data_IF_639541491065
#
_entry.id   IF_639541491065
#
_cell.length_a   1.000
_cell.length_b   1.000
_cell.length_c   1.000
_cell.angle_alpha   90.00
_cell.angle_beta   90.00
_cell.angle_gamma   90.00
#
_symmetry.space_group_name_H-M   'P 1'
#
loop_
_entity.id
_entity.type
_entity.pdbx_description
1 polymer ?
#
# COMPACT_ATOMS: atom_id res chain seq x y z
N UNK A 1 -17.58 63.38 16.52
CA UNK A 1 -17.85 61.96 17.94
C UNK A 1 -18.50 61.39 16.98
N UNK A 2 -17.89 60.15 16.70
CA UNK A 2 -18.42 58.90 15.81
C UNK A 2 -17.62 57.80 15.51
N UNK A 3 -17.33 56.96 16.06
CA UNK A 3 -16.62 56.02 16.15
C UNK A 3 -16.85 55.04 14.88
N UNK A 4 -15.69 54.37 13.94
CA UNK A 4 -15.97 53.35 13.18
C UNK A 4 -15.41 52.18 13.77
N UNK A 5 -16.36 51.59 13.46
CA UNK A 5 -16.31 50.31 13.93
C UNK A 5 -15.31 48.81 12.92
N UNK A 6 -14.73 49.27 12.86
CA UNK A 6 -13.72 47.98 12.13
C UNK A 6 -13.90 46.88 12.77
N UNK A 7 -14.85 45.98 11.95
CA UNK A 7 -14.75 44.79 12.06
C UNK A 7 -13.94 44.09 11.64
N UNK A 8 -12.72 43.41 12.63
CA UNK A 8 -11.93 42.90 12.11
C UNK A 8 -12.23 41.61 11.92
N UNK A 9 -12.39 41.25 10.34
CA UNK A 9 -13.07 39.50 10.32
C UNK A 9 -11.39 38.66 10.65
N UNK A 10 -11.18 38.35 11.52
CA UNK A 10 -10.21 37.40 11.90
C UNK A 10 -10.57 35.89 11.05
N UNK A 11 -9.32 36.27 9.46
CA UNK A 11 -9.51 34.63 9.22
C UNK A 11 -8.92 33.73 10.07
N UNK A 12 -9.93 33.15 10.58
CA UNK A 12 -9.57 31.84 11.00
C UNK A 12 -9.02 30.77 9.87
N UNK A 13 -8.03 31.18 9.85
CA UNK A 13 -7.63 29.52 8.84
C UNK A 13 -7.44 28.68 9.45
N UNK A 14 -8.83 27.44 9.28
CA UNK A 14 -8.72 26.51 9.88
C UNK A 14 -7.61 25.85 8.27
N UNK A 15 -6.64 25.26 8.63
CA UNK A 15 -5.82 24.19 8.19
C UNK A 15 -7.07 23.04 8.56
N UNK A 16 -7.43 22.85 7.71
CA UNK A 16 -7.80 21.41 7.79
C UNK A 16 -6.26 20.49 7.28
N UNK A 17 -6.32 20.34 8.09
CA UNK A 17 -5.24 18.34 7.99
C UNK A 17 -5.30 17.86 7.19
N UNK A 18 -5.11 18.08 6.13
CA UNK A 18 -5.03 17.00 4.95
C UNK A 18 -3.71 16.58 4.24
N UNK A 19 -2.67 16.88 5.05
CA UNK A 19 -1.23 16.29 4.90
C UNK A 19 -1.56 14.52 5.53
N UNK A 20 -2.74 14.13 6.20
CA UNK A 20 -2.38 12.74 6.91
C UNK A 20 -2.37 11.04 6.03
N UNK A 21 -2.66 11.40 5.11
CA UNK A 21 -3.12 9.88 4.13
C UNK A 21 -1.85 9.63 3.97
N UNK A 22 -0.44 9.82 3.76
CA UNK A 22 0.94 8.57 4.00
C UNK A 22 1.26 8.37 5.50
N UNK A 23 0.71 9.50 6.32
CA UNK A 23 1.53 9.73 7.68
C UNK A 23 0.66 8.37 8.52
N UNK A 24 -0.69 7.52 8.07
CA UNK A 24 -1.18 6.93 8.56
C UNK A 24 -0.70 5.66 8.32
N UNK A 25 -0.16 6.07 6.41
CA UNK A 25 -0.06 4.30 6.38
C UNK A 25 1.65 3.99 6.78
N UNK A 26 2.03 5.02 7.01
CA UNK A 26 3.51 4.46 7.27
C UNK A 26 3.00 3.91 8.99
N UNK A 27 3.15 3.04 9.28
CA UNK A 27 3.40 1.88 10.12
C UNK A 27 3.98 2.46 11.74
N UNK A 28 2.14 2.82 12.13
CA UNK A 28 2.50 3.05 13.58
C UNK A 28 1.68 1.73 14.15
N UNK A 29 2.20 0.64 14.42
CA UNK A 29 1.02 -0.48 14.86
C UNK A 29 1.05 -0.12 17.05
N UNK A 30 -0.15 -0.06 17.42
CA UNK A 30 -0.15 -0.35 18.80
C UNK A 30 0.63 -1.91 18.99
N UNK A 31 2.17 -2.08 18.64
CA UNK A 31 2.65 -3.36 19.74
C UNK A 31 2.69 -3.10 20.97
N UNK A 32 2.18 -3.84 21.37
CA UNK A 32 2.24 -4.39 23.35
C UNK A 32 3.46 -4.25 23.27
N UNK A 33 3.89 -3.33 24.20
CA UNK A 33 4.51 -3.17 24.54
C UNK A 33 5.61 -4.91 24.95
N UNK A 34 6.22 -5.36 24.67
CA UNK A 34 7.38 -6.74 24.12
C UNK A 34 7.50 -7.61 22.80
N UNK A 35 8.35 -7.18 22.89
CA UNK A 35 9.52 -7.49 21.92
C UNK A 35 10.54 -6.57 21.74
N UNK A 36 12.11 -6.61 22.19
CA UNK A 36 13.13 -5.86 21.62
C UNK A 36 13.88 -5.84 20.80
N UNK A 37 13.57 -6.58 19.82
CA UNK A 37 14.67 -7.33 19.06
C UNK A 37 13.93 -7.05 17.22
N UNK A 38 14.69 -5.94 16.88
CA UNK A 38 14.29 -5.97 15.24
C UNK A 38 13.81 -6.49 14.03
N UNK A 39 13.00 -5.91 13.58
CA UNK A 39 12.34 -6.76 12.25
C UNK A 39 13.46 -7.17 11.26
N UNK A 40 13.91 -8.52 10.83
CA UNK A 40 14.68 -8.68 9.59
C UNK A 40 13.85 -8.43 8.13
N UNK A 41 15.08 -7.76 7.45
CA UNK A 41 14.74 -7.54 6.06
C UNK A 41 14.87 -9.00 5.40
N UNK A 42 14.20 -9.77 5.10
CA UNK A 42 14.13 -11.20 4.60
C UNK A 42 13.47 -11.45 3.42
N UNK A 43 13.08 -12.50 2.88
CA UNK A 43 12.75 -12.99 1.82
C UNK A 43 10.88 -12.89 2.16
N UNK A 44 10.48 -12.53 3.46
CA UNK A 44 8.84 -12.46 3.08
C UNK A 44 8.63 -13.87 3.25
N UNK A 45 8.98 -14.89 4.27
CA UNK A 45 8.07 -16.31 3.92
C UNK A 45 6.98 -16.49 4.30
N UNK A 46 6.36 -15.64 5.25
CA UNK A 46 4.77 -16.19 5.29
C UNK A 46 4.08 -14.78 4.62
N UNK A 47 4.66 -14.15 3.66
CA UNK A 47 3.63 -12.98 2.72
C UNK A 47 2.73 -14.09 2.33
N UNK A 48 1.32 -13.52 1.83
CA UNK A 48 0.31 -13.50 0.94
C UNK A 48 0.63 -12.54 -0.01
N UNK A 49 1.51 -13.39 -1.23
CA UNK A 49 1.81 -12.95 -2.67
C UNK A 49 1.30 -13.44 -3.48
N UNK A 50 0.07 -14.41 -3.70
CA UNK A 50 -0.33 -14.94 -4.82
C UNK A 50 -0.24 -14.06 -6.00
N UNK A 51 0.40 -14.67 -7.07
CA UNK A 51 0.74 -14.17 -8.22
C UNK A 51 -0.71 -14.34 -9.56
N UNK A 52 -1.26 -14.41 -9.10
CA UNK A 52 -2.37 -14.82 -9.84
C UNK A 52 -2.10 -15.08 -11.67
N UNK A 53 -1.26 -15.68 -11.65
CA UNK A 53 -0.52 -15.88 -13.16
C UNK A 53 -1.34 -17.05 -13.73
N UNK A 54 -2.10 -16.96 -14.65
CA UNK A 54 -2.79 -18.07 -15.10
C UNK A 54 -4.10 -18.08 -14.82
N UNK A 55 -4.83 -17.43 -13.84
CA UNK A 55 -6.20 -17.26 -12.98
C UNK A 55 -6.73 -15.56 -12.83
N UNK A 56 -6.09 -15.15 -13.81
CA UNK A 56 -6.66 -13.59 -13.68
C UNK A 56 -8.52 -13.76 -13.69
N UNK A 57 -8.78 -13.99 -15.19
CA UNK A 57 -10.57 -13.99 -15.09
C UNK A 57 -10.89 -14.63 -14.15
N UNK A 58 -10.77 -15.99 -14.15
CA UNK A 58 -11.52 -16.90 -12.78
C UNK A 58 -11.01 -15.84 -11.49
N UNK A 59 -10.07 -15.22 -10.69
CA UNK A 59 -10.16 -14.96 -9.81
C UNK A 59 -10.89 -13.45 -9.52
N UNK A 60 -10.97 -12.66 -10.69
CA UNK A 60 -11.93 -12.07 -10.91
C UNK A 60 -13.26 -12.10 -10.50
N UNK A 61 -13.88 -12.92 -11.51
CA UNK A 61 -15.08 -13.66 -10.79
C UNK A 61 -15.08 -14.35 -9.90
N UNK A 62 -14.39 -14.57 -9.10
CA UNK A 62 -14.72 -15.38 -7.53
C UNK A 62 -14.75 -14.23 -6.44
N UNK A 63 -13.48 -12.75 -6.85
CA UNK A 63 -13.57 -11.73 -6.58
C UNK A 63 -15.32 -11.13 -6.34
N UNK A 64 -15.41 -11.10 -7.40
CA UNK A 64 -16.74 -10.48 -7.86
C UNK A 64 -18.26 -11.45 -6.96
N UNK A 65 -18.44 -12.56 -7.26
CA UNK A 65 -18.98 -13.22 -6.68
C UNK A 65 -19.05 -13.90 -5.61
N UNK A 66 -17.96 -13.97 -4.72
CA UNK A 66 -18.15 -14.61 -3.61
C UNK A 66 -17.37 -14.14 -2.74
N UNK A 67 -15.84 -13.46 -2.69
CA UNK A 67 -15.16 -12.78 -1.78
C UNK A 67 -15.39 -11.62 -1.43
N UNK A 68 -15.79 -10.43 -2.70
CA UNK A 68 -16.19 -9.42 -2.03
C UNK A 68 -17.52 -9.58 -1.35
N UNK A 69 -18.45 -10.01 -1.48
CA UNK A 69 -19.88 -9.89 -0.98
C UNK A 69 -19.42 -10.31 0.27
N UNK A 70 -18.89 -11.43 0.77
CA UNK A 70 -18.59 -12.15 2.25
C UNK A 70 -17.92 -11.36 3.09
N UNK A 71 -17.06 -10.63 2.53
CA UNK A 71 -16.15 -10.29 3.19
C UNK A 71 -16.55 -8.44 3.74
N UNK A 72 -17.40 -8.11 3.15
CA UNK A 72 -18.00 -7.04 3.26
C UNK A 72 -19.35 -7.22 4.69
N UNK A 73 -19.65 -8.48 4.44
CA UNK A 73 -20.47 -8.85 5.74
C UNK A 73 -20.02 -9.53 6.78
N UNK A 74 -19.02 -9.73 6.78
CA UNK A 74 -18.09 -10.24 7.95
C UNK A 74 -17.36 -8.80 8.68
N UNK A 75 -16.89 -7.93 8.08
CA UNK A 75 -16.41 -6.82 8.63
C UNK A 75 -16.91 -5.30 7.88
N UNK A 76 -17.68 -4.46 9.00
CA UNK A 76 -18.56 -3.33 8.97
C UNK A 76 -17.26 -2.38 8.40
N UNK A 77 -15.83 -2.56 8.51
CA UNK A 77 -14.69 -1.20 8.52
C UNK A 77 -14.33 -1.51 6.89
N UNK A 78 -14.72 -2.66 6.55
CA UNK A 78 -14.13 -2.76 5.50
C UNK A 78 -15.35 -2.64 4.38
N UNK A 79 -16.47 -3.11 4.83
CA UNK A 79 -17.43 -2.51 3.86
C UNK A 79 -17.66 -1.11 4.16
N UNK A 80 -17.67 -0.18 4.99
CA UNK A 80 -17.96 1.42 4.90
C UNK A 80 -16.72 1.86 4.28
N UNK A 81 -15.61 1.49 3.62
CA UNK A 81 -14.76 1.68 3.16
C UNK A 81 -15.04 1.09 1.84
N UNK A 82 -15.57 0.04 1.31
CA UNK A 82 -15.60 -0.61 -0.21
C UNK A 82 -16.96 0.44 -0.53
N UNK A 83 -17.90 0.97 0.19
CA UNK A 83 -19.53 1.81 -0.04
C UNK A 83 -18.96 3.06 -0.46
N UNK A 84 -17.62 3.98 0.44
CA UNK A 84 -17.39 4.65 0.34
C UNK A 84 -16.94 5.07 -1.05
N UNK A 85 -15.95 3.95 -1.71
CA UNK A 85 -15.43 4.29 -2.90
C UNK A 85 -16.28 3.74 -3.78
N UNK A 86 -17.10 2.93 -3.79
CA UNK A 86 -18.77 2.88 -4.59
C UNK A 86 -19.36 4.37 -5.02
N UNK A 87 -19.89 5.11 -3.96
CA UNK A 87 -20.11 6.38 -3.91
C UNK A 87 -19.21 7.10 -5.22
N UNK A 88 -18.06 6.96 -5.09
CA UNK A 88 -17.28 8.22 -5.56
C UNK A 88 -17.40 7.54 -7.35
N UNK A 89 -16.84 6.54 -7.17
CA UNK A 89 -16.76 6.01 -8.45
C UNK A 89 -17.45 5.06 -9.87
N UNK A 90 -18.91 5.26 -8.88
CA UNK A 90 -19.84 4.41 -9.57
C UNK A 90 -20.44 6.05 -10.42
N UNK A 91 -20.58 6.62 -9.81
CA UNK A 91 -21.52 7.89 -10.72
C UNK A 91 -20.26 9.12 -11.08
N UNK A 92 -19.18 8.72 -11.39
CA UNK A 92 -17.92 9.36 -11.68
C UNK A 92 -16.73 8.97 -12.38
N UNK A 93 -16.80 7.60 -13.42
CA UNK A 93 -16.50 6.95 -14.15
C UNK A 93 -16.15 7.91 -15.25
N UNK A 94 -14.37 8.37 -14.86
CA UNK A 94 -14.18 9.33 -15.93
C UNK A 94 -13.36 8.19 -16.80
N UNK A 95 -13.77 8.30 -18.26
CA UNK A 95 -13.52 7.41 -19.14
C UNK A 95 -11.84 7.78 -19.64
N UNK A 96 -11.12 8.98 -19.45
CA UNK A 96 -9.83 9.00 -19.30
C UNK A 96 -9.01 8.31 -18.18
N UNK A 97 -9.05 7.30 -17.43
CA UNK A 97 -8.69 6.28 -16.88
C UNK A 97 -8.53 5.49 -18.00
N UNK A 98 -8.01 4.90 -18.70
CA UNK A 98 -8.29 3.87 -20.03
C UNK A 98 -7.63 2.42 -19.44
N UNK A 99 -7.07 2.70 -18.47
CA UNK A 99 -6.56 1.41 -17.79
C UNK A 99 -7.25 0.57 -16.33
N UNK A 100 -7.76 1.45 -16.04
CA UNK A 100 -8.41 0.73 -14.76
C UNK A 100 -9.78 0.36 -14.51
N UNK A 101 -10.63 -1.02 -14.57
CA UNK A 101 -11.60 -1.33 -13.94
C UNK A 101 -12.19 -0.29 -12.91
N UNK A 102 -13.84 0.01 -12.62
CA UNK A 102 -14.10 0.70 -10.94
C UNK A 102 -13.73 -0.24 -10.19
N UNK A 103 -13.67 -1.66 -10.38
CA UNK A 103 -13.12 -2.48 -8.96
C UNK A 103 -11.54 -2.27 -8.90
N UNK A 104 -10.80 -2.01 -9.70
CA UNK A 104 -9.52 -1.56 -9.06
C UNK A 104 -9.32 -0.03 -8.49
N UNK A 105 -10.32 1.17 -9.04
CA UNK A 105 -10.03 2.63 -8.38
C UNK A 105 -10.96 2.26 -7.48
N UNK A 106 -11.64 1.64 -6.97
CA UNK A 106 -12.11 1.07 -5.61
C UNK A 106 -11.06 0.41 -4.80
N UNK A 107 -10.93 -0.29 -5.57
CA UNK A 107 -9.76 -1.25 -4.44
C UNK A 107 -8.78 -0.12 -4.06
N UNK A 108 -8.06 0.48 -4.89
CA UNK A 108 -6.57 1.57 -4.70
C UNK A 108 -7.26 2.86 -3.89
N UNK A 109 -8.54 3.16 -4.17
CA UNK A 109 -9.24 3.95 -3.01
C UNK A 109 -9.45 3.47 -1.43
N UNK A 110 -10.32 2.39 -1.53
CA UNK A 110 -10.13 1.39 -0.12
C UNK A 110 -8.62 1.29 0.84
N UNK A 111 -7.70 1.17 -0.43
CA UNK A 111 -6.06 0.90 0.63
C UNK A 111 -5.79 2.17 0.24
N UNK A 112 -5.97 3.41 -0.06
CA UNK A 112 -5.32 5.01 0.25
C UNK A 112 -6.34 5.64 1.26
N UNK A 113 -7.28 5.00 2.17
CA UNK A 113 -8.26 5.72 2.48
C UNK A 113 -8.18 6.22 3.84
N UNK A 114 -7.61 7.35 4.39
CA UNK A 114 -7.18 7.35 5.61
C UNK A 114 -8.08 7.61 6.59
N UNK A 115 -9.52 7.91 6.84
CA UNK A 115 -10.65 7.80 7.26
C UNK A 115 -10.67 6.14 8.10
N UNK A 116 -10.92 5.51 7.16
CA UNK A 116 -10.82 4.24 7.71
C UNK A 116 -9.59 3.18 7.97
N UNK A 117 -8.64 3.44 7.02
CA UNK A 117 -7.46 3.40 7.43
C UNK A 117 -7.25 1.24 7.05
N UNK A 118 -7.78 0.94 6.30
CA UNK A 118 -7.96 -0.46 5.69
C UNK A 118 -6.45 -1.00 5.52
N UNK A 119 -5.54 -0.20 4.97
CA UNK A 119 -4.52 -0.50 4.85
C UNK A 119 -3.70 -1.56 6.26
N UNK A 120 -4.06 -0.91 7.38
CA UNK A 120 -3.27 -0.91 8.14
C UNK A 120 -3.31 -2.92 8.72
N UNK A 121 -5.00 -3.27 8.78
CA UNK A 121 -5.19 -4.48 9.35
C UNK A 121 -4.44 -5.24 7.47
N UNK A 122 -4.73 -4.77 6.67
CA UNK A 122 -4.35 -5.83 5.58
C UNK A 122 -2.93 -6.00 5.17
N UNK A 123 -2.11 -5.16 5.44
CA UNK A 123 -0.63 -5.22 5.43
C UNK A 123 -0.14 -6.04 6.55
N UNK A 124 -0.71 -5.95 7.35
CA UNK A 124 -0.51 -7.01 8.57
C UNK A 124 -0.79 -8.15 7.99
N UNK A 125 -2.37 -8.20 7.90
CA UNK A 125 -2.42 -9.61 7.13
C UNK A 125 -1.99 -10.55 6.62
N UNK A 126 -1.50 -9.38 5.32
CA UNK A 126 -0.50 -9.56 4.22
C UNK A 126 0.41 -10.24 4.31
N UNK A 127 1.14 -9.55 5.73
CA UNK A 127 2.70 -9.91 6.05
C UNK A 127 2.60 -11.10 6.92
N UNK A 128 1.82 -11.60 7.44
CA UNK A 128 1.66 -12.73 8.57
C UNK A 128 0.84 -14.15 8.10
N UNK A 129 -0.05 -13.69 7.36
CA UNK A 129 -1.22 -14.37 7.14
C UNK A 129 -0.90 -15.69 6.01
N UNK A 130 0.63 -15.73 5.21
CA UNK A 130 0.92 -16.84 4.43
C UNK A 130 0.32 -18.02 4.56
N UNK A 131 0.72 -18.51 5.07
CA UNK A 131 0.47 -19.97 6.10
C UNK A 131 -1.24 -20.50 6.24
N UNK A 132 -1.97 -19.12 6.39
CA UNK A 132 -3.66 -19.02 6.83
C UNK A 132 -4.35 -18.38 5.48
N UNK A 133 -3.53 -18.36 4.65
CA UNK A 133 -4.17 -17.69 3.09
C UNK A 133 -5.89 -18.26 2.79
N UNK A 134 -6.02 -19.22 2.91
CA UNK A 134 -7.35 -20.25 2.90
C UNK A 134 -7.98 -19.99 4.17
N UNK A 135 -8.18 -19.94 5.09
CA UNK A 135 -8.36 -19.90 5.94
C UNK A 135 -9.20 -18.31 6.72
N UNK A 136 -8.00 -17.68 7.23
CA UNK A 136 -7.63 -16.60 8.44
C UNK A 136 -7.54 -14.98 7.34
N UNK A 137 -7.35 -15.07 6.41
CA UNK A 137 -7.13 -13.93 5.28
C UNK A 137 -8.41 -13.76 5.12
N UNK A 138 -8.75 -12.16 5.04
CA UNK A 138 -10.07 -11.66 5.08
C UNK A 138 -10.36 -10.37 4.06
N UNK A 139 -9.37 -10.45 3.16
CA UNK A 139 -8.62 -9.48 2.22
C UNK A 139 -8.69 -10.16 0.71
N UNK A 140 -9.13 -11.00 0.22
CA UNK A 140 -8.96 -11.46 -1.36
C UNK A 140 -9.21 -10.91 -2.05
N UNK A 141 -10.56 -9.67 -2.16
CA UNK A 141 -10.75 -9.09 -3.26
C UNK A 141 -10.00 -7.98 -3.28
N UNK A 142 -9.18 -7.17 -2.21
CA UNK A 142 -8.32 -6.00 -1.80
C UNK A 142 -6.90 -6.53 -2.68
N UNK A 143 -6.67 -7.78 -2.38
CA UNK A 143 -5.12 -7.82 -2.68
C UNK A 143 -5.08 -8.38 -3.70
N UNK A 144 -5.86 -8.84 -4.35
CA UNK A 144 -6.48 -9.71 -5.87
C UNK A 144 -6.49 -8.23 -6.50
N UNK A 145 -7.61 -7.42 -6.62
CA UNK A 145 -7.41 -6.00 -7.41
C UNK A 145 -6.40 -4.82 -7.13
N UNK A 146 -5.71 -5.13 -6.10
CA UNK A 146 -4.83 -4.25 -6.20
C UNK A 146 -3.62 -4.88 -6.92
N UNK A 147 -2.96 -6.35 -6.94
CA UNK A 147 -2.38 -6.81 -7.40
C UNK A 147 -2.40 -6.83 -9.17
N UNK A 148 -3.20 -6.79 -9.39
CA UNK A 148 -4.17 -6.45 -10.71
C UNK A 148 -3.90 -5.13 -11.60
N UNK A 149 -4.39 -4.46 -10.57
CA UNK A 149 -4.29 -2.87 -11.00
C UNK A 149 -2.86 -2.77 -11.13
N UNK A 150 -1.79 -2.61 -9.86
CA UNK A 150 -0.77 -2.91 -10.08
C UNK A 150 0.19 -3.48 -11.44
N UNK A 151 -0.46 -4.43 -11.78
CA UNK A 151 0.20 -5.52 -12.99
C UNK A 151 -0.35 -4.48 -14.06
N UNK A 152 -1.69 -4.03 -14.41
CA UNK A 152 -2.20 -3.29 -15.84
C UNK A 152 -1.04 -2.11 -15.80
N UNK A 153 -0.93 -1.21 -14.63
CA UNK A 153 -0.13 0.23 -14.09
C UNK A 153 0.93 -0.69 -15.19
N UNK A 154 1.61 -1.12 -14.90
CA UNK A 154 2.81 -1.94 -15.36
C UNK A 154 3.25 -2.38 -16.23
N UNK A 155 2.34 -2.30 -17.79
CA UNK A 155 2.43 -3.28 -18.47
C UNK A 155 3.01 -2.34 -19.58
N UNK A 156 3.44 -1.01 -19.65
CA UNK A 156 3.84 -0.19 -20.30
C UNK A 156 5.19 -0.93 -20.92
N UNK A 157 5.91 -1.26 -21.73
CA UNK A 157 7.39 -1.54 -22.27
C UNK A 157 8.10 -0.68 -22.15
N UNK A 158 7.69 0.73 -22.01
CA UNK A 158 9.17 1.50 -21.61
C UNK A 158 8.79 2.17 -20.48
N UNK A 159 8.47 1.60 -19.40
CA UNK A 159 8.22 1.76 -17.82
C UNK A 159 9.72 1.70 -17.50
N UNK A 160 10.39 3.11 -16.71
CA UNK A 160 11.72 2.79 -16.30
C UNK A 160 11.44 2.65 -14.91
N UNK A 161 12.33 2.31 -14.08
CA UNK A 161 12.17 2.10 -12.82
C UNK A 161 12.18 3.43 -12.29
N UNK A 162 11.34 3.63 -11.00
CA UNK A 162 11.11 4.93 -9.97
C UNK A 162 11.88 4.74 -8.92
N UNK A 163 12.46 6.02 -8.40
CA UNK A 163 13.02 6.10 -7.20
C UNK A 163 12.24 6.55 -6.24
N UNK A 164 11.74 6.20 -5.05
CA UNK A 164 10.94 6.97 -4.16
C UNK A 164 11.47 6.34 -2.57
N UNK A 165 10.40 6.98 -1.55
CA UNK A 165 11.04 7.21 -0.28
C UNK A 165 9.56 6.88 0.79
N UNK A 166 10.19 5.76 2.03
CA UNK A 166 9.57 5.34 3.12
C UNK A 166 9.79 5.28 4.20
N UNK A 167 9.33 5.67 4.61
CA UNK A 167 9.83 6.13 6.20
C UNK A 167 8.79 5.35 7.36
N UNK A 168 9.66 4.84 8.70
CA UNK A 168 8.54 4.23 9.63
C UNK A 168 9.54 4.29 10.93
N UNK A 169 8.16 4.55 12.12
CA UNK A 169 8.52 4.37 13.69
C UNK A 169 9.24 2.80 13.89
N UNK A 170 9.35 1.44 12.98
CA UNK A 170 9.86 0.26 13.15
C UNK A 170 11.00 0.46 12.93
N UNK A 171 12.03 -0.60 13.73
CA UNK A 171 13.62 -1.14 13.20
C UNK A 171 13.60 -2.18 12.86
N UNK A 172 14.00 -2.02 11.21
CA UNK A 172 14.62 -2.86 11.05
C UNK A 172 15.96 -3.22 10.47
N UNK A 173 16.47 -4.26 10.37
CA UNK A 173 17.71 -5.18 10.48
C UNK A 173 17.97 -5.82 9.00
N UNK A 174 18.71 -5.39 7.75
CA UNK A 174 19.44 -5.65 7.02
C UNK A 174 20.94 -5.71 6.77
N UNK A 175 21.57 -6.24 6.20
CA UNK A 175 23.14 -6.27 5.77
C UNK A 175 22.88 -5.64 3.92
N UNK A 176 23.88 -4.70 3.95
CA UNK A 176 24.63 -4.88 2.59
C UNK A 176 24.62 -6.35 1.35
N UNK A 177 24.18 -5.69 0.60
CA UNK A 177 24.03 -6.80 -0.67
C UNK A 177 23.40 -8.31 -0.66
N UNK A 178 22.45 -8.48 0.98
CA UNK A 178 21.25 -9.21 1.29
C UNK A 178 19.95 -8.81 0.08
N UNK A 179 19.72 -9.88 0.11
CA UNK A 179 17.88 -9.93 -0.71
C UNK A 179 16.65 -9.74 0.20
N UNK A 180 15.53 -8.89 -0.01
CA UNK A 180 14.72 -8.74 0.57
C UNK A 180 13.59 -8.64 -0.73
N UNK A 181 12.32 -9.14 0.39
CA UNK A 181 11.08 -8.51 -0.16
C UNK A 181 10.00 -8.08 1.09
N UNK A 182 9.68 -7.25 0.58
CA UNK A 182 8.40 -6.37 2.06
C UNK A 182 7.46 -7.82 2.25
N UNK A 183 6.95 -8.40 1.43
CA UNK A 183 5.74 -9.32 2.02
C UNK A 183 4.28 -8.44 2.17
N UNK A 184 4.54 -7.49 1.57
CA UNK A 184 3.28 -6.68 1.86
C UNK A 184 3.03 -5.73 0.56
N UNK A 185 2.05 -5.24 0.61
CA UNK A 185 1.80 -4.03 -0.14
C UNK A 185 2.50 -2.59 0.61
N UNK A 186 3.29 -1.76 0.38
CA UNK A 186 4.50 -1.08 0.17
C UNK A 186 4.20 0.50 -0.36
N UNK A 187 3.57 1.20 0.63
CA UNK A 187 3.61 2.93 0.05
C UNK A 187 4.93 3.22 0.06
N UNK A 188 5.03 4.11 -0.44
CA UNK A 188 5.88 5.33 -0.79
C UNK A 188 5.81 6.24 -1.53
N UNK A 189 6.64 7.20 -1.62
CA UNK A 189 6.55 8.43 -1.90
C UNK A 189 7.28 9.19 -3.03
N UNK A 190 7.08 9.48 -4.00
CA UNK A 190 8.41 10.23 -5.41
C UNK A 190 9.05 11.33 -4.58
N UNK A 191 8.43 11.91 -3.74
CA UNK A 191 8.72 13.20 -2.55
C UNK A 191 9.45 12.71 -1.46
N UNK A 192 10.64 12.74 -1.14
CA UNK A 192 11.15 12.25 -0.23
C UNK A 192 10.76 13.35 0.54
N UNK A 193 10.39 14.41 0.99
CA UNK A 193 9.88 15.56 2.31
C UNK A 193 8.66 14.62 2.50
N UNK A 194 7.41 13.96 1.93
CA UNK A 194 6.48 13.29 2.49
C UNK A 194 7.12 12.46 3.06
N UNK A 195 8.04 11.86 2.89
CA UNK A 195 8.34 10.25 3.66
C UNK A 195 9.47 10.08 4.85
N UNK A 196 9.84 11.54 4.68
CA UNK A 196 11.41 12.28 5.90
C UNK A 196 10.17 13.00 7.32
N UNK A 197 9.26 13.94 6.13
CA UNK A 197 8.29 15.05 7.28
C UNK A 197 8.35 14.80 8.82
N UNK A 198 8.35 13.37 9.52
CA UNK A 198 8.11 13.63 10.68
C UNK A 198 9.53 12.96 11.33
N UNK A 199 9.61 14.02 12.70
CA UNK A 199 10.59 13.12 13.75
C UNK A 199 10.40 12.02 14.57
N UNK A 200 11.18 10.85 14.38
CA UNK A 200 11.07 9.93 15.27
C UNK A 200 11.22 8.54 14.21
N UNK A 201 12.18 8.45 12.93
CA UNK A 201 11.41 7.46 12.22
C UNK A 201 13.05 6.60 12.69
N UNK A 202 12.99 5.24 12.74
CA UNK A 202 13.64 4.58 13.11
C UNK A 202 14.42 3.83 11.95
N UNK A 203 13.46 3.56 11.14
CA UNK A 203 14.36 2.91 9.49
C UNK A 203 13.40 4.02 8.65
N UNK A 204 14.40 4.73 7.45
CA UNK A 204 13.98 5.08 6.35
C UNK A 204 14.42 3.97 5.01
N UNK A 205 13.51 4.04 4.00
CA UNK A 205 14.09 3.54 2.53
C UNK A 205 13.88 4.66 1.83
N UNK A 206 15.26 4.16 0.72
CA UNK A 206 15.24 4.88 -0.70
C UNK A 206 15.06 3.89 -1.28
N UNK A 207 14.02 3.61 -2.31
CA UNK A 207 13.54 2.32 -2.99
C UNK A 207 13.80 2.99 -4.48
N UNK A 208 14.33 2.31 -5.16
CA UNK A 208 14.20 2.29 -7.07
C UNK A 208 13.53 0.71 -7.02
N UNK A 209 12.14 0.98 -7.36
CA UNK A 209 11.17 0.15 -7.77
C UNK A 209 11.18 -0.11 -9.34
N UNK A 210 10.67 -1.52 -9.91
CA UNK A 210 10.72 -1.02 -11.35
C UNK A 210 9.13 -2.00 -11.00
N UNK A 211 8.71 -2.66 -10.39
CA UNK A 211 7.12 -2.94 -10.16
C UNK A 211 6.07 -2.40 -9.33
N UNK A 212 6.82 -1.01 -8.74
CA UNK A 212 5.71 0.14 -8.26
C UNK A 212 4.58 0.55 -9.23
N UNK A 213 3.70 1.10 -9.07
CA UNK A 213 2.93 2.22 -9.78
C UNK A 213 2.28 3.42 -8.79
N UNK A 214 2.74 4.45 -9.87
CA UNK A 214 2.34 5.61 -9.26
C UNK A 214 0.71 5.57 -9.18
N UNK A 215 0.31 5.68 -7.91
CA UNK A 215 -1.69 6.03 -7.94
C UNK A 215 -1.74 8.01 -7.92
N UNK A 216 -0.93 7.94 -8.48
CA UNK A 216 -1.37 9.79 -8.86
C UNK A 216 -2.31 9.79 -9.89
N UNK A 217 -3.68 10.35 -9.28
CA UNK A 217 -4.47 10.65 -10.54
C UNK A 217 -5.41 9.52 -10.46
N UNK A 218 -5.48 8.34 -9.80
CA UNK A 218 -6.20 7.36 -9.36
C UNK A 218 -6.83 7.50 -8.07
N UNK A 219 -6.09 7.96 -7.14
CA UNK A 219 -6.51 8.75 -5.73
C UNK A 219 -7.03 10.08 -5.65
N UNK A 220 -8.06 10.00 -4.57
CA UNK A 220 -8.78 11.74 -4.45
C UNK A 220 -7.21 12.11 -3.92
N UNK A 221 -6.82 11.46 -3.22
CA UNK A 221 -5.62 12.11 -2.18
C UNK A 221 -4.16 11.95 -3.13
N UNK A 222 -3.84 13.24 -3.26
CA UNK A 222 -2.91 13.58 -4.47
C UNK A 222 -1.79 14.41 -4.35
N UNK A 223 -2.08 14.73 -3.32
CA UNK A 223 -0.76 15.46 -2.52
C UNK A 223 0.24 14.63 -1.80
N UNK A 224 0.08 13.06 -2.11
CA UNK A 224 1.02 11.89 -1.65
C UNK A 224 2.26 11.56 -2.55
N UNK A 225 1.78 11.56 -3.50
CA UNK A 225 2.86 11.30 -4.99
C UNK A 225 3.09 10.00 -4.55
N UNK A 226 2.03 9.11 -4.12
CA UNK A 226 2.27 7.79 -3.94
C UNK A 226 2.42 6.76 -4.55
N UNK A 227 3.40 5.82 -4.77
CA UNK A 227 3.93 4.96 -5.34
C UNK A 227 3.62 3.69 -4.42
N UNK A 228 2.65 2.76 -5.17
CA UNK A 228 2.40 1.63 -4.15
C UNK A 228 3.53 0.24 -4.56
N UNK A 229 3.89 -0.25 -4.07
CA UNK A 229 4.90 -1.48 -4.36
C UNK A 229 4.29 -3.08 -4.06
N UNK A 230 4.03 -3.87 -5.23
CA UNK A 230 3.74 -5.15 -4.69
C UNK A 230 4.37 -5.92 -3.64
N UNK A 231 3.66 -6.88 -3.12
CA UNK A 231 4.52 -7.96 -2.44
C UNK A 231 5.46 -9.06 -2.55
N UNK A 232 5.81 -9.16 -3.95
CA UNK A 232 6.38 -10.04 -4.61
C UNK A 232 7.77 -9.33 -5.32
N UNK A 233 7.97 -8.16 -5.02
CA UNK A 233 9.01 -7.72 -5.56
C UNK A 233 10.33 -7.71 -4.89
N UNK A 234 11.57 -8.24 -5.50
CA UNK A 234 12.73 -8.67 -4.76
C UNK A 234 13.71 -7.25 -5.05
N UNK A 235 14.29 -7.20 -4.00
CA UNK A 235 14.96 -5.84 -3.63
C UNK A 235 16.45 -6.64 -3.07
N UNK A 236 17.69 -5.85 -4.14
CA UNK A 236 19.10 -6.31 -2.93
C UNK A 236 18.88 -4.85 -2.42
N UNK A 237 19.70 -5.01 -1.12
CA UNK A 237 20.16 -3.83 -0.38
C UNK A 237 21.23 -3.30 -0.50
N UNK A 238 21.36 -2.14 -1.32
CA UNK A 238 22.51 -1.67 -2.05
C UNK A 238 23.46 -1.01 -0.80
N UNK A 239 23.14 -0.30 0.15
CA UNK A 239 23.95 0.39 0.89
C UNK A 239 23.06 0.06 2.53
N UNK A 240 23.55 0.65 3.61
CA UNK A 240 23.11 0.56 4.64
C UNK A 240 23.55 1.76 5.71
N UNK A 241 23.12 2.72 5.93
CA UNK A 241 23.63 4.27 6.60
C UNK A 241 23.20 3.94 8.04
N UNK A 242 24.05 3.80 8.66
CA UNK A 242 23.53 4.09 10.12
C UNK A 242 24.00 5.70 10.55
N UNK A 243 22.87 6.18 10.99
CA UNK A 243 23.12 7.97 11.59
C UNK A 243 23.37 7.88 12.87
N UNK A 244 24.42 8.59 13.67
CA UNK A 244 24.43 9.12 15.11
C UNK A 244 23.46 9.88 15.28
N UNK A 245 22.78 9.59 16.16
CA UNK A 245 21.75 10.01 16.79
C UNK A 245 22.71 10.93 17.64
N UNK A 246 22.79 12.40 17.46
CA UNK A 246 22.86 12.84 18.49
C UNK A 246 21.95 13.51 19.32
N UNK A 247 22.30 13.01 20.66
CA UNK A 247 21.12 14.19 21.84
C UNK A 247 20.75 15.30 21.56
N UNK A 248 21.67 16.41 20.94
CA UNK A 248 21.58 17.56 21.29
C UNK A 248 21.27 17.78 19.65
N UNK A 249 21.19 17.33 18.70
CA UNK A 249 20.68 17.87 17.14
C UNK A 249 19.17 16.58 16.89
N UNK A 250 18.21 17.97 17.05
CA UNK A 250 16.68 17.58 16.67
C UNK A 250 16.67 17.52 14.58
N UNK A 251 18.00 16.94 14.32
CA UNK A 251 17.50 16.66 12.80
C UNK A 251 16.65 15.24 12.49
N UNK A 252 15.89 15.92 11.59
CA UNK A 252 14.92 14.72 10.78
C UNK A 252 15.42 13.25 10.08
N UNK A 253 16.25 12.82 10.85
CA UNK A 253 16.87 11.86 10.14
C UNK A 253 16.56 10.48 10.56
N UNK A 254 16.61 9.58 10.04
CA UNK A 254 16.12 8.46 10.53
C UNK A 254 17.32 7.43 11.45
N UNK A 255 17.58 6.93 12.03
CA UNK A 255 18.55 6.00 12.74
C UNK A 255 19.22 5.03 11.96
N UNK A 256 18.70 4.27 11.17
CA UNK A 256 19.35 3.73 9.98
C UNK A 256 18.16 4.06 8.58
N UNK A 257 19.19 4.00 7.22
CA UNK A 257 18.57 4.42 5.98
C UNK A 257 19.17 3.07 5.38
N UNK A 258 18.46 2.46 4.25
CA UNK A 258 18.55 1.36 3.60
C UNK A 258 18.37 2.14 2.43
N UNK A 259 19.22 1.93 1.38
CA UNK A 259 18.53 1.78 -0.04
C UNK A 259 18.66 0.40 -0.92
N UNK A 260 17.40 0.65 -1.17
CA UNK A 260 17.04 -0.77 -2.19
C UNK A 260 17.14 -0.35 -3.52
N UNK A 261 17.59 -1.51 -4.11
CA UNK A 261 17.44 -1.52 -5.74
C UNK A 261 16.66 -2.62 -6.33
N UNK A 262 16.20 -2.23 -7.37
CA UNK A 262 15.13 -3.52 -7.54
C UNK A 262 15.94 -4.51 -8.45
N UNK A 263 15.98 -5.65 -8.46
CA UNK A 263 16.65 -6.76 -8.79
C UNK A 263 15.94 -7.11 -10.37
N UNK A 264 14.86 -6.27 -10.42
CA UNK A 264 13.95 -6.53 -11.77
C UNK A 264 13.06 -8.29 -11.74
N UNK A 265 13.25 -8.51 -10.51
CA UNK A 265 12.80 -10.03 -10.73
C UNK A 265 11.64 -9.96 -9.32
N UNK A 266 10.66 -11.18 -9.66
CA UNK A 266 9.66 -11.17 -8.99
C UNK A 266 9.86 -12.53 -8.26
N UNK A 267 9.61 -12.63 -7.03
CA UNK A 267 9.24 -13.81 -6.32
C UNK A 267 7.79 -14.15 -5.71
N UNK A 268 7.27 -15.66 -5.71
CA UNK A 268 6.11 -15.31 -5.25
C UNK A 268 6.11 -16.47 -4.82
N UNK A 269 5.52 -17.18 -3.81
CA UNK A 269 5.56 -18.40 -3.71
C UNK A 269 3.67 -18.77 -3.73
N UNK A 270 3.21 -18.42 -3.76
CA UNK A 270 1.78 -18.41 -4.17
C UNK A 270 1.65 -18.11 -5.79
N UNK A 271 0.34 -19.34 -6.17
CA UNK A 271 0.15 -18.91 -7.42
C UNK A 271 -1.11 -19.66 -7.52
N UNK A 272 -2.37 -18.34 -7.90
CA UNK A 272 -3.67 -18.98 -7.95
C UNK A 272 -4.32 -19.97 -6.70
N UNK A 273 -3.39 -19.48 -5.63
CA UNK A 273 -3.95 -20.62 -4.48
C UNK A 273 -5.64 -20.67 -4.37
N UNK A 274 -6.21 -20.21 -4.29
CA UNK A 274 -6.92 -19.58 -3.96
C UNK A 274 -8.23 -20.21 -5.00
N UNK A 275 -8.29 -20.01 -6.07
CA UNK A 275 -9.02 -20.30 -7.21
C UNK A 275 -8.78 -22.03 -7.28
N UNK A 276 -10.41 -22.51 -7.22
CA UNK A 276 -10.43 -23.98 -7.10
C UNK A 276 -10.50 -24.30 -8.98
N UNK A 277 -9.98 -24.52 -9.99
CA UNK A 277 -9.93 -24.95 -11.21
C UNK A 277 -11.03 -25.69 -11.50
N UNK A 278 -11.07 -27.09 -11.05
CA UNK A 278 -12.16 -27.71 -11.38
C UNK A 278 -13.54 -27.78 -10.76
N UNK A 279 -13.72 -26.19 -9.95
CA UNK A 279 -15.40 -25.97 -10.25
C UNK A 279 -15.60 -24.36 -10.65
N UNK A 280 -14.53 -24.42 -11.65
CA UNK A 280 -14.84 -22.61 -12.85
C UNK A 280 -15.49 -23.58 -13.86
N UNK A 281 -15.48 -24.61 -14.08
CA UNK A 281 -15.95 -25.38 -15.27
C UNK A 281 -17.68 -25.66 -15.68
N UNK A 282 -18.23 -24.89 -14.65
CA UNK A 282 -19.52 -25.31 -14.18
C UNK A 282 -19.71 -23.45 -13.97
N UNK A 283 -19.13 -22.49 -13.81
CA UNK A 283 -19.66 -21.32 -14.01
C UNK A 283 -19.28 -20.15 -14.53
N UNK A 284 -19.53 -20.23 -16.46
CA UNK A 284 -18.95 -19.34 -17.21
C UNK A 284 -19.07 -18.01 -16.24
N UNK A 285 -18.01 -17.43 -16.53
CA UNK A 285 -18.05 -15.70 -16.21
C UNK A 285 -18.21 -14.94 -17.52
N UNK A 286 -20.06 -14.85 -17.51
CA UNK A 286 -20.09 -14.66 -18.84
C UNK A 286 -19.72 -12.91 -18.28
N UNK A 287 -19.08 -12.33 -19.20
CA UNK A 287 -18.82 -10.97 -19.36
C UNK A 287 -19.98 -10.12 -19.65
N UNK A 288 -20.70 -9.05 -18.13
CA UNK A 288 -21.05 -7.96 -18.58
C UNK A 288 -20.30 -6.70 -19.23
#
# INVERSE_FOLDING_TARGET
>A
MGRENILTFAMLCVFHDWTLGVESKMIHPRLNRRNPNSIPLDMAPDSVDDSYEGCREDMLCEVTKNFLPKEKNIDSKFKGAWDDAMRLYDNNYNSNIEKLSNDHLRAIHVYVNPDKMIYMPFNEATRTLGKHYKTDFKYHSLHFLLSDALRILNKDPGKECVTTYRGTTLAYQGKKDDTMRFGQFTSSSTNEHVAKIYANWKTCFKITTCFGASLVGFSQIKDEEEVLIPPYEVFKIAEVTKNKVLEESATSECETVYELKSTKTTKSDMNCHIVDKDKIDNKMCNTM
#
